data_IF_148580322997
#
_entry.id   IF_148580322997
#
_cell.length_a   1.000
_cell.length_b   1.000
_cell.length_c   1.000
_cell.angle_alpha   90.00
_cell.angle_beta   90.00
_cell.angle_gamma   90.00
#
_symmetry.space_group_name_H-M   'P 1'
#
loop_
_entity.id
_entity.type
_entity.pdbx_description
1 polymer ?
#
# COMPACT_ATOMS: atom_id res chain seq x y z
N UNK A 1 -32.65 -0.12 19.15
CA UNK A 1 -32.13 -0.62 17.94
C UNK A 1 -32.19 -2.09 17.82
N UNK A 2 -32.90 -2.50 16.77
CA UNK A 2 -33.18 -3.90 16.24
C UNK A 2 -32.38 -5.17 16.76
N UNK A 3 -31.40 -4.76 16.71
CA UNK A 3 -29.69 -5.60 17.09
C UNK A 3 -28.67 -5.18 17.85
N UNK A 4 -29.19 -4.54 18.55
CA UNK A 4 -28.67 -3.74 19.83
C UNK A 4 -28.27 -5.51 21.08
N UNK A 5 -29.14 -6.33 21.26
CA UNK A 5 -28.75 -7.50 21.81
C UNK A 5 -27.61 -8.24 21.09
N UNK A 6 -27.12 -7.97 20.03
CA UNK A 6 -25.68 -8.52 19.17
C UNK A 6 -24.64 -7.76 19.70
N UNK A 7 -24.52 -6.58 19.84
CA UNK A 7 -23.06 -5.99 20.09
C UNK A 7 -22.14 -6.41 20.44
N UNK A 8 -22.63 -7.19 21.98
CA UNK A 8 -21.78 -7.65 22.34
C UNK A 8 -20.90 -8.89 21.67
N UNK A 9 -21.55 -10.11 21.11
CA UNK A 9 -21.34 -10.85 20.56
C UNK A 9 -20.83 -10.26 19.11
N UNK A 10 -20.96 -9.75 18.28
CA UNK A 10 -20.61 -9.34 17.21
C UNK A 10 -18.73 -8.57 17.34
N UNK A 11 -18.85 -7.95 18.57
CA UNK A 11 -17.69 -7.15 19.19
C UNK A 11 -16.61 -8.41 19.94
N UNK A 12 -16.64 -9.21 19.89
CA UNK A 12 -15.64 -10.20 20.48
C UNK A 12 -15.63 -11.30 19.28
N UNK A 13 -17.04 -11.44 18.27
CA UNK A 13 -16.29 -12.05 17.14
C UNK A 13 -15.34 -11.31 15.77
N UNK A 14 -15.63 -10.04 16.30
CA UNK A 14 -14.84 -8.56 15.00
C UNK A 14 -13.08 -9.14 15.95
N UNK A 15 -13.17 -8.97 17.10
CA UNK A 15 -11.55 -9.09 18.12
C UNK A 15 -11.40 -10.67 17.77
N UNK A 16 -11.75 -11.59 16.89
CA UNK A 16 -11.15 -12.58 17.13
C UNK A 16 -10.85 -12.09 15.46
N UNK A 17 -11.41 -12.11 14.79
CA UNK A 17 -11.27 -11.99 12.77
C UNK A 17 -9.99 -10.71 13.34
N UNK A 18 -9.70 -9.79 13.68
CA UNK A 18 -8.86 -9.08 14.10
C UNK A 18 -7.45 -9.57 14.72
N UNK A 19 -7.70 -10.64 15.70
CA UNK A 19 -6.12 -11.25 15.82
C UNK A 19 -5.58 -12.74 15.01
N UNK A 20 -6.90 -13.17 14.41
CA UNK A 20 -6.09 -13.80 13.11
C UNK A 20 -5.82 -12.98 12.08
N UNK A 21 -6.11 -12.06 11.45
CA UNK A 21 -5.83 -11.54 10.45
C UNK A 21 -3.99 -11.12 10.90
N UNK A 22 -4.27 -10.44 12.13
CA UNK A 22 -2.94 -10.00 12.59
C UNK A 22 -1.45 -11.04 12.48
N UNK A 23 -2.13 -12.18 13.13
CA UNK A 23 -1.10 -14.01 13.24
C UNK A 23 -1.06 -14.04 11.90
N UNK A 24 -1.91 -14.30 10.87
CA UNK A 24 -1.11 -14.82 9.62
C UNK A 24 -0.48 -13.77 8.62
N UNK A 25 -0.93 -12.13 8.90
CA UNK A 25 0.09 -11.35 8.54
C UNK A 25 1.56 -11.34 8.68
N UNK A 26 1.68 -11.29 10.24
CA UNK A 26 2.79 -11.54 10.49
C UNK A 26 3.71 -13.07 10.39
N UNK A 27 2.97 -13.85 9.98
CA UNK A 27 3.53 -15.20 9.94
C UNK A 27 4.33 -15.17 8.30
N UNK A 28 3.44 -14.66 7.62
CA UNK A 28 3.63 -14.26 5.96
C UNK A 28 5.21 -13.40 5.96
N UNK A 29 4.82 -12.07 6.86
CA UNK A 29 6.11 -11.65 6.87
C UNK A 29 7.23 -12.19 7.50
N UNK A 30 7.05 -12.79 8.30
CA UNK A 30 8.15 -13.70 8.78
C UNK A 30 8.91 -14.90 7.90
N UNK A 31 8.05 -15.42 6.96
CA UNK A 31 7.91 -16.24 6.01
C UNK A 31 8.90 -15.94 4.81
N UNK A 32 8.54 -14.04 4.38
CA UNK A 32 9.07 -13.44 3.14
C UNK A 32 10.40 -13.26 3.95
N UNK A 33 10.95 -12.86 5.39
CA UNK A 33 11.98 -12.20 5.48
C UNK A 33 12.76 -13.70 5.75
N UNK A 34 12.61 -14.30 6.21
CA UNK A 34 13.61 -15.51 6.94
C UNK A 34 13.68 -16.59 5.63
N UNK A 35 12.91 -16.28 4.55
CA UNK A 35 13.24 -17.61 3.54
C UNK A 35 13.20 -16.96 2.04
N UNK A 36 12.14 -16.13 1.61
CA UNK A 36 12.21 -15.62 0.06
C UNK A 36 13.36 -14.41 0.15
N UNK A 37 13.38 -13.51 1.00
CA UNK A 37 14.72 -12.34 0.79
C UNK A 37 16.43 -13.16 0.53
N UNK A 38 16.09 -14.44 1.43
CA UNK A 38 17.35 -15.18 1.03
C UNK A 38 18.01 -15.27 -0.33
N UNK A 39 17.51 -15.99 -0.99
CA UNK A 39 16.86 -16.20 -2.30
C UNK A 39 16.74 -15.22 -4.02
N UNK A 40 15.84 -14.07 -2.45
CA UNK A 40 16.07 -12.57 -3.95
C UNK A 40 17.12 -12.37 -4.87
N UNK A 41 17.80 -12.50 -5.69
CA UNK A 41 18.98 -12.15 -6.52
C UNK A 41 18.80 -10.73 -7.30
N UNK A 42 17.44 -10.33 -8.47
CA UNK A 42 17.29 -8.83 -8.50
C UNK A 42 16.86 -8.26 -7.74
N UNK A 43 16.96 -6.89 -7.92
CA UNK A 43 16.31 -6.03 -7.30
C UNK A 43 14.66 -5.86 -7.81
N UNK A 44 14.25 -6.48 -8.95
CA UNK A 44 12.46 -6.69 -8.83
C UNK A 44 12.53 -7.73 -8.14
N UNK A 45 12.86 -8.37 -7.90
CA UNK A 45 12.46 -9.46 -6.64
C UNK A 45 12.36 -8.67 -5.55
N UNK A 46 13.49 -8.41 -4.93
CA UNK A 46 14.18 -7.60 -3.73
C UNK A 46 12.65 -6.59 -3.48
N UNK A 47 12.40 -5.87 -4.18
CA UNK A 47 11.45 -4.75 -4.68
C UNK A 47 10.08 -5.76 -4.20
N UNK A 48 9.67 -6.61 -5.34
CA UNK A 48 8.67 -7.00 -4.69
C UNK A 48 8.35 -7.70 -3.32
N UNK A 49 9.47 -8.53 -2.81
CA UNK A 49 9.19 -8.51 -1.35
C UNK A 49 9.19 -7.95 -0.51
N UNK A 50 10.03 -6.54 -0.97
CA UNK A 50 9.71 -5.64 0.52
C UNK A 50 8.84 -5.26 0.44
N UNK A 51 8.06 -4.90 -1.19
CA UNK A 51 6.16 -4.22 -1.32
C UNK A 51 5.61 -5.12 -0.50
N UNK A 52 5.84 -6.63 -0.87
CA UNK A 52 4.89 -7.54 0.13
C UNK A 52 4.82 -7.23 1.89
N UNK A 53 5.88 -7.16 1.55
CA UNK A 53 5.88 -6.96 3.74
C UNK A 53 5.43 -5.27 4.00
N UNK A 54 5.25 -4.97 3.33
CA UNK A 54 4.92 -3.44 3.56
C UNK A 54 3.19 -3.88 3.35
N UNK A 55 2.91 -3.88 2.33
CA UNK A 55 1.28 -4.57 1.89
C UNK A 55 0.48 -5.27 3.54
N UNK A 56 1.15 -6.05 3.86
CA UNK A 56 0.55 -7.15 4.91
C UNK A 56 1.09 -6.17 6.36
N UNK A 57 2.29 -5.54 6.45
CA UNK A 57 1.68 -4.62 7.74
C UNK A 57 0.95 -3.95 8.02
N UNK A 58 0.31 -2.64 6.08
CA UNK A 58 -0.20 -2.23 6.20
C UNK A 58 -2.28 -2.59 6.30
N UNK A 59 -2.02 -3.88 5.59
CA UNK A 59 -3.40 -4.63 6.52
C UNK A 59 -3.57 -4.81 7.95
N UNK A 60 -2.79 -5.44 8.76
CA UNK A 60 -3.11 -5.46 10.09
C UNK A 60 -2.91 -3.65 10.30
N UNK A 61 -2.34 -2.76 10.06
CA UNK A 61 -2.58 -1.41 10.66
C UNK A 61 -4.35 -0.96 10.45
N UNK A 62 -4.91 -1.31 9.43
CA UNK A 62 -6.61 -0.88 9.15
C UNK A 62 -7.35 -1.26 10.94
N UNK A 63 -6.47 -2.39 11.23
CA UNK A 63 -7.42 -2.96 12.67
C UNK A 63 -6.79 -2.67 13.73
N UNK A 64 -5.21 -2.50 13.56
CA UNK A 64 -4.64 -2.71 15.16
C UNK A 64 -4.98 -1.04 15.38
N UNK A 65 -4.08 -1.00 17.13
CA UNK A 65 -4.59 0.07 17.84
C UNK A 65 -3.38 0.03 18.76
N UNK A 66 -3.36 1.47 19.34
CA UNK A 66 -1.97 1.73 20.20
C UNK A 66 -1.09 0.87 19.90
N UNK A 67 -0.02 0.82 20.78
CA UNK A 67 1.63 0.33 20.27
C UNK A 67 1.92 -0.75 19.26
N UNK A 68 0.67 -1.72 19.39
CA UNK A 68 0.48 -2.58 18.41
C UNK A 68 0.73 -1.62 16.56
N UNK A 69 -0.82 -0.64 16.86
CA UNK A 69 -0.68 0.22 15.46
C UNK A 69 0.86 0.86 15.17
N UNK A 70 1.35 0.97 15.91
CA UNK A 70 3.03 2.13 15.98
C UNK A 70 3.72 0.68 15.34
N UNK A 71 4.08 -0.30 15.67
CA UNK A 71 4.91 -1.28 15.19
C UNK A 71 4.68 -1.21 13.65
N UNK A 72 3.31 -1.65 13.33
CA UNK A 72 3.17 -1.96 12.27
C UNK A 72 2.93 -1.27 11.38
N UNK A 73 3.27 -0.17 11.50
CA UNK A 73 3.37 1.25 11.01
C UNK A 73 4.61 1.53 10.51
N UNK A 74 5.28 1.35 11.58
CA UNK A 74 6.78 2.02 11.21
C UNK A 74 7.23 0.55 10.23
N UNK A 75 6.87 -0.72 10.06
CA UNK A 75 7.48 -2.21 9.61
C UNK A 75 6.66 -1.50 8.11
N UNK A 76 5.43 -1.06 7.91
CA UNK A 76 5.17 -1.08 6.83
C UNK A 76 6.13 0.05 6.09
N UNK A 77 6.34 1.43 6.76
CA UNK A 77 7.32 2.52 5.96
C UNK A 77 8.05 2.23 5.70
N UNK A 78 9.06 1.35 7.03
CA UNK A 78 10.24 1.09 6.36
C UNK A 78 10.37 -0.31 4.94
N UNK A 79 9.54 -0.72 4.94
CA UNK A 79 9.32 -1.64 3.82
C UNK A 79 8.99 -1.16 2.78
N UNK A 80 8.05 -0.13 2.72
CA UNK A 80 7.87 0.11 1.36
C UNK A 80 9.05 1.24 0.98
N UNK A 81 9.51 2.21 1.78
CA UNK A 81 10.63 3.21 1.35
C UNK A 81 12.05 1.98 1.13
N UNK A 82 12.38 0.67 2.00
CA UNK A 82 13.52 -0.02 0.83
C UNK A 82 12.75 -0.53 -0.34
N UNK A 83 11.16 -0.90 -0.40
CA UNK A 83 10.88 -1.02 -2.13
C UNK A 83 11.10 -0.14 -2.88
N UNK A 84 11.13 1.03 -2.80
CA UNK A 84 11.05 2.20 -3.45
C UNK A 84 12.82 2.58 -3.70
N UNK A 85 14.03 2.36 -2.88
CA UNK A 85 14.65 3.04 -3.20
C UNK A 85 15.36 1.23 -3.98
N UNK A 86 14.99 0.14 -4.10
CA UNK A 86 15.37 -0.80 -4.98
C UNK A 86 14.55 -0.82 -5.99
N UNK A 87 13.42 -0.54 -6.18
CA UNK A 87 12.89 -0.58 -7.83
C UNK A 87 13.08 0.66 -8.37
N UNK A 88 13.97 1.31 -8.06
CA UNK A 88 14.39 3.16 -8.75
C UNK A 88 15.31 2.34 -9.98
N UNK A 89 16.24 1.29 -10.00
CA UNK A 89 16.72 0.77 -11.04
C UNK A 89 15.48 -0.12 -12.49
N UNK A 90 14.42 -0.20 -12.13
CA UNK A 90 13.62 -0.32 -12.76
C UNK A 90 13.24 0.35 -13.42
N UNK A 91 12.65 0.27 -14.84
CA UNK A 91 11.72 0.68 -15.55
C UNK A 91 10.61 1.49 -14.85
N UNK A 92 10.16 3.01 -15.07
CA UNK A 92 9.06 3.33 -14.53
C UNK A 92 7.38 3.07 -14.62
N UNK A 93 7.33 2.20 -16.03
CA UNK A 93 6.29 1.28 -16.30
C UNK A 93 6.71 -0.44 -15.46
N UNK A 94 7.37 -0.51 -14.79
CA UNK A 94 7.38 -1.94 -14.81
C UNK A 94 6.12 -2.43 -13.73
N UNK A 95 5.73 -3.09 -13.63
CA UNK A 95 3.61 -3.23 -12.34
C UNK A 95 4.87 -3.62 -11.15
N UNK A 96 5.57 -3.92 -10.59
CA UNK A 96 6.26 -4.38 -8.76
C UNK A 96 6.45 -2.58 -9.07
N UNK A 97 7.43 -1.69 -9.76
CA UNK A 97 7.36 -0.15 -9.47
C UNK A 97 5.90 0.42 -9.21
N UNK A 98 5.32 0.33 -10.43
CA UNK A 98 4.17 1.27 -10.49
C UNK A 98 3.14 0.90 -9.38
N UNK A 99 2.80 -0.59 -9.14
CA UNK A 99 2.08 -0.89 -8.23
C UNK A 99 2.71 -1.18 -6.44
N UNK A 100 3.94 -0.71 -6.34
CA UNK A 100 4.54 -0.07 -5.30
C UNK A 100 4.03 1.15 -4.74
N UNK A 101 4.32 2.11 -5.95
CA UNK A 101 3.97 3.65 -6.03
C UNK A 101 2.64 3.64 -5.60
N UNK A 102 1.15 2.90 -6.19
CA UNK A 102 -0.02 3.02 -5.84
C UNK A 102 -0.16 2.40 -4.09
N UNK A 103 0.29 1.40 -3.42
CA UNK A 103 0.15 0.96 -2.38
C UNK A 103 1.08 1.60 -1.59
N UNK A 104 2.04 2.36 -2.00
CA UNK A 104 2.20 3.56 -1.01
C UNK A 104 1.90 5.09 -0.84
N UNK A 105 1.15 5.19 -2.05
CA UNK A 105 0.47 6.25 -1.62
C UNK A 105 -0.75 5.71 -1.01
N UNK A 106 -1.50 4.73 -1.12
CA UNK A 106 -2.80 4.54 -0.14
C UNK A 106 -2.23 4.52 1.24
N UNK A 107 -1.37 3.70 1.59
CA UNK A 107 -0.39 3.63 2.88
C UNK A 107 -0.50 5.13 3.87
N UNK A 108 -0.30 6.19 3.04
CA UNK A 108 0.26 7.77 3.18
C UNK A 108 -1.46 8.38 3.29
N UNK A 109 -2.15 7.98 2.31
CA UNK A 109 -3.01 8.68 2.65
C UNK A 109 -4.30 8.14 3.90
N UNK A 110 -4.54 6.33 4.14
CA UNK A 110 -5.17 5.69 4.79
C UNK A 110 -4.66 5.77 6.32
N UNK A 111 -3.42 5.27 6.38
CA UNK A 111 -2.70 4.70 7.54
C UNK A 111 -1.97 6.65 8.16
N UNK A 112 -1.04 6.83 7.59
CA UNK A 112 -0.47 7.59 7.91
C UNK A 112 -1.00 8.77 7.99
N UNK A 113 -1.89 9.05 7.38
CA UNK A 113 -3.03 10.27 7.30
C UNK A 113 -2.07 11.64 6.79
N UNK A 114 -1.38 11.57 5.86
CA UNK A 114 -0.38 11.92 4.71
C UNK A 114 -0.72 12.50 3.36
N UNK A 115 -2.14 12.91 3.46
CA UNK A 115 -2.78 13.08 2.11
C UNK A 115 -1.70 13.78 1.15
N UNK A 116 -1.19 14.70 1.52
CA UNK A 116 -0.25 15.29 0.42
C UNK A 116 1.26 14.69 -0.29
N UNK A 117 1.98 13.84 1.16
CA UNK A 117 2.54 12.40 0.58
C UNK A 117 1.92 11.80 -0.50
N UNK A 118 0.85 11.20 0.00
CA UNK A 118 0.39 10.29 -1.09
C UNK A 118 0.12 10.97 -2.25
N UNK A 119 -0.99 12.05 -2.37
CA UNK A 119 -0.59 13.02 -3.78
C UNK A 119 0.88 12.94 -4.16
N UNK A 120 2.02 13.38 -3.91
CA UNK A 120 2.95 13.50 -4.48
C UNK A 120 3.46 12.68 -4.94
N UNK A 121 3.36 10.85 -4.23
CA UNK A 121 4.14 9.91 -4.48
C UNK A 121 3.40 9.25 -5.63
N UNK A 122 1.93 9.40 -5.48
CA UNK A 122 1.07 9.07 -6.77
C UNK A 122 1.41 9.33 -8.38
N UNK A 123 1.25 11.42 -8.27
CA UNK A 123 1.25 12.05 -9.02
C UNK A 123 2.81 11.91 -9.95
N UNK A 124 4.10 11.29 -9.43
CA UNK A 124 5.57 11.15 -9.35
C UNK A 124 5.16 9.80 -10.11
N UNK A 125 4.91 9.29 -9.78
CA UNK A 125 4.50 7.89 -10.16
C UNK A 125 3.46 7.83 -11.47
N UNK A 126 2.92 8.35 -12.12
CA UNK A 126 1.65 8.66 -13.08
C UNK A 126 2.87 9.65 -13.92
N UNK A 127 3.52 10.38 -13.73
CA UNK A 127 4.31 11.42 -14.51
C UNK A 127 5.65 10.53 -14.99
N UNK A 128 6.15 9.71 -14.46
CA UNK A 128 7.27 9.28 -14.95
C UNK A 128 6.95 7.91 -15.41
N UNK A 129 5.89 7.11 -15.29
CA UNK A 129 5.09 6.05 -16.34
C UNK A 129 4.72 6.59 -17.82
N UNK A 130 3.73 7.62 -17.58
CA UNK A 130 3.28 8.38 -18.81
C UNK A 130 4.45 8.29 -19.46
N UNK A 131 5.67 9.11 -19.17
CA UNK A 131 7.23 9.38 -20.17
C UNK A 131 7.74 7.99 -20.85
N UNK A 132 7.30 6.70 -20.47
CA UNK A 132 7.42 5.84 -20.93
C UNK A 132 6.96 4.74 -21.53
N UNK A 133 5.55 4.85 -21.39
CA UNK A 133 4.76 4.12 -21.34
C UNK A 133 4.59 3.48 -23.23
N UNK A 134 5.09 4.15 -24.21
CA UNK A 134 5.10 4.19 -25.45
C UNK A 134 6.47 3.26 -25.70
N UNK A 135 7.48 2.85 -24.74
CA UNK A 135 8.67 2.62 -25.10
C UNK A 135 8.61 1.06 -24.84
N UNK A 136 7.79 0.82 -24.14
CA UNK A 136 7.34 -0.93 -23.52
C UNK A 136 6.74 -2.21 -24.38
N UNK A 137 7.08 -3.07 -24.23
CA UNK A 137 6.36 -3.79 -24.89
C UNK A 137 5.09 -4.08 -24.68
N UNK A 138 4.25 -5.05 -25.12
CA UNK A 138 2.85 -5.11 -24.90
C UNK A 138 1.80 -6.16 -23.94
N UNK A 139 2.68 -6.50 -23.40
CA UNK A 139 2.49 -7.72 -22.30
C UNK A 139 2.47 -5.87 -21.10
N UNK A 140 3.74 -5.36 -20.90
CA UNK A 140 4.12 -4.45 -19.74
C UNK A 140 3.22 -3.48 -19.89
N UNK A 141 2.94 -2.75 -21.02
CA UNK A 141 1.89 -2.05 -21.90
C UNK A 141 0.90 -2.19 -21.03
N UNK A 142 -0.21 -3.39 -21.29
CA UNK A 142 -1.35 -3.69 -20.27
C UNK A 142 -1.46 -3.78 -19.13
N UNK A 143 -0.40 -4.23 -18.23
CA UNK A 143 -0.29 -4.36 -17.02
C UNK A 143 0.27 -3.14 -16.25
N UNK A 144 1.21 -2.42 -16.64
CA UNK A 144 0.74 -0.77 -16.52
C UNK A 144 -0.17 -0.35 -16.59
N UNK A 145 -0.80 -0.18 -17.81
CA UNK A 145 -2.10 0.80 -17.74
C UNK A 145 -3.57 0.13 -16.75
N UNK A 146 -3.46 -1.08 -16.45
CA UNK A 146 -4.15 -1.21 -15.16
C UNK A 146 -3.67 -0.35 -13.98
N UNK A 147 -2.68 -0.68 -13.89
CA UNK A 147 -2.06 0.19 -12.88
C UNK A 147 -2.42 1.46 -12.37
N UNK A 148 -2.12 2.59 -13.51
CA UNK A 148 -1.76 3.70 -14.38
C UNK A 148 -3.38 4.10 -13.79
N UNK A 149 -4.49 3.68 -14.65
CA UNK A 149 -6.02 3.87 -14.10
C UNK A 149 -6.15 4.15 -12.70
N UNK A 150 -5.51 2.88 -11.94
CA UNK A 150 -6.25 2.91 -10.15
C UNK A 150 -5.79 4.21 -9.66
N UNK A 151 -4.09 4.52 -10.21
CA UNK A 151 -3.39 5.68 -9.51
C UNK A 151 -4.14 7.36 -9.72
N UNK A 152 -4.90 6.98 -11.28
CA UNK A 152 -5.70 8.30 -11.93
C UNK A 152 -6.67 8.06 -10.72
N UNK A 153 -7.54 7.03 -10.61
CA UNK A 153 -8.81 6.95 -9.79
C UNK A 153 -8.60 7.55 -8.46
N UNK A 154 -7.57 6.83 -7.88
CA UNK A 154 -7.33 7.44 -6.35
C UNK A 154 -6.86 8.63 -6.23
N UNK A 155 -5.55 9.39 -7.35
CA UNK A 155 -5.82 10.83 -6.96
C UNK A 155 -6.52 11.67 -7.06
N UNK A 156 -7.84 11.32 -8.12
CA UNK A 156 -8.94 11.91 -8.82
C UNK A 156 -10.17 12.55 -7.28
N UNK A 157 -10.30 10.84 -6.42
CA UNK A 157 -10.86 10.72 -5.15
C UNK A 157 -10.31 11.68 -4.17
N UNK A 158 -8.57 11.74 -3.94
CA UNK A 158 -9.00 12.35 -3.21
C UNK A 158 -8.48 13.64 -3.17
N UNK A 159 -8.68 14.17 -3.96
CA UNK A 159 -8.38 15.70 -4.43
C UNK A 159 -10.01 16.11 -4.56
N UNK A 160 -11.08 15.27 -4.62
CA UNK A 160 -12.44 15.73 -4.31
C UNK A 160 -12.80 15.82 -2.61
N UNK A 161 -12.20 14.77 -2.19
CA UNK A 161 -12.09 14.90 -0.62
C UNK A 161 -11.45 15.87 -0.10
N UNK A 162 -10.16 16.58 -0.78
CA UNK A 162 -9.72 17.80 -0.13
C UNK A 162 -10.20 18.73 -0.54
N UNK A 163 -10.62 18.89 -1.80
CA UNK A 163 -11.76 20.22 -1.53
C UNK A 163 -13.17 20.35 -0.83
N UNK A 164 -13.78 19.19 -1.10
CA UNK A 164 -14.82 19.17 0.23
C UNK A 164 -14.43 19.65 1.32
N UNK A 165 -13.30 18.71 2.17
CA UNK A 165 -13.14 19.53 3.27
C UNK A 165 -12.80 20.96 3.65
N UNK A 166 -12.75 21.64 2.72
CA UNK A 166 -11.74 22.73 2.16
C UNK A 166 -13.33 23.54 2.60
N UNK A 167 -14.03 23.61 1.88
CA UNK A 167 -15.44 24.02 1.29
C UNK A 167 -16.12 24.00 3.03
N UNK A 168 -15.95 22.46 3.78
CA UNK A 168 -16.97 22.69 4.91
C UNK A 168 -16.45 23.48 5.92
N UNK A 169 -14.79 23.75 6.29
CA UNK A 169 -14.16 24.97 7.51
C UNK A 169 -14.38 25.98 7.02
N UNK A 170 -15.23 26.39 6.23
CA UNK A 170 -15.49 28.36 5.60
C UNK A 170 -16.68 28.18 6.10
#
# INVERSE_FOLDING_TARGET
>A
PKYSKFNEALAVYKKKIEQELYDQCISIVEIVKSQCMKVASTDETKAFFYKMIGDYYRYVAECAQGDQLNVVKNGALENYQLAQTTSESLNACNPIRLGLALNFSVFHYEVMNNHKEACTLGEQALSDALEKIDDVDEETFRDAKSIIELLKENLSLWKEEEEQNAVEDL
#
